data_IF_796011526773
#
_entry.id   IF_796011526773
#
_cell.length_a   1.000
_cell.length_b   1.000
_cell.length_c   1.000
_cell.angle_alpha   90.00
_cell.angle_beta   90.00
_cell.angle_gamma   90.00
#
_symmetry.space_group_name_H-M   'P 1'
#
loop_
_entity.id
_entity.type
_entity.pdbx_description
1 polymer ?
#
# COMPACT_ATOMS: atom_id res chain seq x y z
N UNK A 1 -9.98 -28.57 6.78
CA UNK A 1 -9.78 -27.58 7.76
C UNK A 1 -8.35 -27.20 7.82
N UNK A 2 -8.13 -26.64 6.96
CA UNK A 2 -6.36 -26.00 6.82
C UNK A 2 -6.73 -24.63 5.88
N UNK A 3 -7.88 -24.74 5.04
CA UNK A 3 -7.89 -24.00 4.11
C UNK A 3 -8.48 -22.68 4.68
N UNK A 4 -9.29 -22.81 5.31
CA UNK A 4 -10.23 -21.79 6.09
C UNK A 4 -9.10 -21.25 7.15
N UNK A 5 -8.31 -21.52 7.76
CA UNK A 5 -7.28 -20.89 8.82
C UNK A 5 -6.60 -19.91 7.93
N UNK A 6 -5.98 -20.55 6.94
CA UNK A 6 -4.77 -19.90 5.79
C UNK A 6 -5.83 -18.49 5.47
N UNK A 7 -7.13 -18.41 5.08
CA UNK A 7 -7.33 -17.25 4.31
C UNK A 7 -8.17 -16.60 5.60
N UNK A 8 -8.47 -16.94 6.68
CA UNK A 8 -8.29 -16.19 7.52
C UNK A 8 -7.46 -15.40 8.11
N UNK A 9 -6.02 -16.10 7.93
CA UNK A 9 -4.71 -15.32 8.61
C UNK A 9 -4.86 -14.47 7.11
N UNK A 10 -4.86 -14.20 6.08
CA UNK A 10 -4.90 -13.38 4.83
C UNK A 10 -5.33 -12.17 5.27
N UNK A 11 -6.58 -12.72 5.70
CA UNK A 11 -7.40 -11.41 5.61
C UNK A 11 -7.02 -10.69 7.25
N UNK A 12 -6.72 -10.95 8.24
CA UNK A 12 -6.11 -10.41 8.90
C UNK A 12 -4.93 -9.88 9.07
N UNK A 13 -3.76 -10.47 8.29
CA UNK A 13 -2.63 -9.29 7.68
C UNK A 13 -3.23 -8.85 6.93
N UNK A 14 -4.12 -8.43 6.00
CA UNK A 14 -4.22 -7.79 5.18
C UNK A 14 -4.80 -6.18 6.04
N UNK A 15 -6.09 -6.90 6.70
CA UNK A 15 -6.44 -5.79 7.76
C UNK A 15 -5.25 -5.36 8.56
N UNK A 16 -4.65 -5.86 9.67
CA UNK A 16 -3.78 -5.10 10.44
C UNK A 16 -2.54 -4.34 9.47
N UNK A 17 -2.37 -4.78 7.96
CA UNK A 17 -1.88 -3.64 6.77
C UNK A 17 -2.46 -2.33 6.52
N UNK A 18 -3.82 -2.50 6.51
CA UNK A 18 -4.56 -1.47 6.39
C UNK A 18 -4.91 -0.16 7.68
N UNK A 19 -4.71 -0.73 8.73
CA UNK A 19 -5.09 0.08 10.00
C UNK A 19 -3.75 0.30 10.21
N UNK A 20 -2.50 0.11 9.44
CA UNK A 20 -1.47 0.81 10.00
C UNK A 20 -1.29 2.25 8.91
N UNK A 21 -1.93 2.56 8.01
CA UNK A 21 -2.32 4.06 7.80
C UNK A 21 -3.30 5.14 8.02
N UNK A 22 -4.14 4.20 9.08
CA UNK A 22 -5.64 5.36 9.84
C UNK A 22 -5.01 5.62 10.98
N UNK A 23 -4.88 6.60 11.35
CA UNK A 23 -4.57 7.17 12.70
C UNK A 23 -5.62 6.93 13.89
N UNK A 24 -5.09 6.74 15.01
CA UNK A 24 -6.46 6.28 16.20
C UNK A 24 -7.55 7.29 16.18
N UNK A 25 -7.73 8.36 15.59
CA UNK A 25 -8.62 9.39 15.09
C UNK A 25 -9.66 9.11 13.75
N UNK A 26 -9.37 7.83 13.62
CA UNK A 26 -9.93 7.83 12.06
C UNK A 26 -9.76 8.14 11.08
N UNK A 27 -8.74 9.39 10.91
CA UNK A 27 -7.82 10.34 10.18
C UNK A 27 -6.63 9.10 9.52
N UNK A 28 -6.58 9.54 7.98
CA UNK A 28 -5.31 8.94 7.24
C UNK A 28 -4.05 9.71 7.20
N UNK A 29 -2.92 8.84 7.87
CA UNK A 29 -1.92 9.55 7.88
C UNK A 29 -0.90 9.51 6.24
N UNK A 30 -1.09 10.34 5.91
CA UNK A 30 -0.63 11.23 4.31
C UNK A 30 0.77 11.00 4.77
N UNK A 31 1.64 11.28 5.58
CA UNK A 31 3.00 11.13 5.85
C UNK A 31 3.54 9.44 5.56
N UNK A 32 2.58 9.07 6.22
CA UNK A 32 3.18 7.43 6.29
C UNK A 32 2.98 6.55 4.75
N UNK A 33 1.50 7.20 4.69
CA UNK A 33 1.24 6.66 2.99
C UNK A 33 2.26 7.25 1.99
N UNK A 34 3.02 8.20 2.07
CA UNK A 34 3.85 8.56 0.97
C UNK A 34 4.94 7.97 1.58
N UNK A 35 5.48 7.62 2.54
CA UNK A 35 6.54 6.75 2.76
C UNK A 35 6.87 5.62 2.41
N UNK A 36 5.81 5.07 2.54
CA UNK A 36 5.51 3.56 1.77
C UNK A 36 5.23 3.43 0.24
N UNK A 37 4.41 4.13 -0.48
CA UNK A 37 4.39 4.27 -1.61
C UNK A 37 5.93 4.61 -2.41
N UNK A 38 6.64 5.87 -1.63
CA UNK A 38 8.23 6.03 -1.97
C UNK A 38 8.96 4.69 -2.14
N UNK A 39 9.32 3.81 -0.80
CA UNK A 39 9.49 2.74 -0.69
C UNK A 39 9.12 1.91 -1.65
N UNK A 40 7.89 1.53 -1.91
CA UNK A 40 7.71 0.52 -3.30
C UNK A 40 8.11 1.11 -4.06
N UNK A 41 8.20 2.08 -5.05
CA UNK A 41 8.22 3.00 -6.12
C UNK A 41 10.20 2.71 -6.25
N UNK A 42 10.90 2.45 -5.18
CA UNK A 42 11.90 2.08 -5.27
C UNK A 42 11.97 1.02 -5.65
N UNK A 43 11.64 -0.03 -4.95
CA UNK A 43 11.85 -1.64 -4.86
C UNK A 43 11.33 -1.77 -6.38
N UNK A 44 10.33 -1.21 -7.01
CA UNK A 44 9.48 -1.48 -8.67
C UNK A 44 10.69 -1.01 -9.41
N UNK A 45 10.96 0.59 -9.00
CA UNK A 45 11.46 1.32 -9.99
C UNK A 45 13.33 1.83 -9.52
N UNK A 46 13.45 0.53 -9.66
CA UNK A 46 15.31 0.97 -9.82
C UNK A 46 15.71 1.81 -11.00
N UNK A 47 16.87 2.54 -11.04
CA UNK A 47 17.13 3.51 -11.79
C UNK A 47 17.26 3.10 -13.39
N UNK A 48 17.67 1.55 -13.37
CA UNK A 48 18.02 0.96 -14.81
C UNK A 48 16.40 0.84 -15.74
N UNK A 49 15.01 1.13 -14.73
CA UNK A 49 13.89 0.94 -15.38
C UNK A 49 13.28 1.81 -15.71
N UNK A 50 13.68 2.69 -16.87
CA UNK A 50 12.60 3.32 -17.50
C UNK A 50 12.69 5.29 -16.71
N UNK A 51 12.22 6.50 -17.13
CA UNK A 51 12.12 7.52 -16.56
C UNK A 51 10.51 7.30 -15.88
N UNK A 52 10.48 7.68 -14.94
CA UNK A 52 9.32 7.85 -14.00
C UNK A 52 8.38 8.75 -14.91
N UNK A 53 7.44 8.32 -15.35
CA UNK A 53 6.24 9.15 -16.24
C UNK A 53 4.71 9.70 -14.88
N UNK A 54 5.08 10.86 -14.27
CA UNK A 54 3.94 11.32 -13.74
C UNK A 54 2.79 10.80 -14.14
N UNK A 55 1.92 10.73 -15.10
CA UNK A 55 0.75 10.01 -15.39
C UNK A 55 0.24 8.86 -14.96
N UNK A 56 1.37 7.99 -14.94
CA UNK A 56 1.59 6.24 -14.49
C UNK A 56 1.82 6.50 -13.07
N UNK A 57 2.52 7.12 -12.46
CA UNK A 57 2.68 7.38 -11.13
C UNK A 57 1.58 7.96 -10.24
N UNK A 58 0.83 8.63 -10.95
CA UNK A 58 -0.51 9.08 -10.16
C UNK A 58 -1.13 7.94 -10.50
N UNK A 59 -1.43 7.34 -11.26
CA UNK A 59 -2.27 5.86 -11.21
C UNK A 59 -2.19 4.90 -10.10
N UNK A 60 -0.32 4.69 -9.99
CA UNK A 60 -0.33 3.62 -9.39
C UNK A 60 -0.17 3.96 -8.00
N UNK A 61 -0.26 5.42 -7.59
CA UNK A 61 -0.56 5.80 -6.16
C UNK A 61 -2.12 5.89 -6.04
N UNK A 62 -3.20 6.57 -6.77
CA UNK A 62 -4.42 5.74 -6.76
C UNK A 62 -4.69 4.57 -6.48
N UNK A 63 -4.21 3.62 -6.97
CA UNK A 63 -4.21 2.11 -6.73
C UNK A 63 -3.72 1.87 -5.58
N UNK A 64 -2.71 2.20 -4.94
CA UNK A 64 -1.97 1.93 -3.65
C UNK A 64 -3.12 2.48 -2.89
N UNK A 65 -3.56 3.50 -2.86
CA UNK A 65 -4.42 4.13 -1.78
C UNK A 65 -5.80 3.38 -1.46
N UNK A 66 -6.13 2.85 -2.84
CA UNK A 66 -7.83 2.04 -3.11
C UNK A 66 -7.89 1.48 -1.83
N UNK A 67 -6.90 0.36 -1.51
CA UNK A 67 -7.20 -0.67 -0.23
C UNK A 67 -7.37 -0.35 0.90
N UNK A 68 -6.91 0.87 1.17
CA UNK A 68 -6.66 1.80 2.38
C UNK A 68 -7.57 2.86 2.90
N UNK A 69 -8.71 3.23 1.84
CA UNK A 69 -10.08 4.02 1.90
C UNK A 69 -10.77 3.08 1.56
#
# INVERSE_FOLDING_TARGET
>A
MITKRKIEQEIRINYENRNQFIEPTGELNMVKVLDKFQELMKEEYREETEKFKEKDGRIMFLAFIKPII
#
